data_IF_481118551781
#
_entry.id   IF_481118551781
#
_cell.length_a   1.000
_cell.length_b   1.000
_cell.length_c   1.000
_cell.angle_alpha   90.00
_cell.angle_beta   90.00
_cell.angle_gamma   90.00
#
_symmetry.space_group_name_H-M   'P 1'
#
loop_
_entity.id
_entity.type
_entity.pdbx_description
1 polymer ?
#
# COMPACT_ATOMS: atom_id res chain seq x y z
N UNK A 1 0.15 -22.61 -10.46
CA UNK A 1 0.08 -21.16 -9.94
C UNK A 1 -1.24 -21.28 -9.45
N UNK A 2 -0.71 -20.72 -8.18
CA UNK A 2 -1.92 -20.54 -6.83
C UNK A 2 -2.79 -19.82 -6.95
N UNK A 3 -2.94 -18.99 -8.04
CA UNK A 3 -4.07 -17.44 -8.01
C UNK A 3 -4.75 -18.11 -8.69
N UNK A 4 -5.10 -19.40 -9.17
CA UNK A 4 -6.29 -19.68 -9.95
C UNK A 4 -7.06 -20.47 -8.63
N UNK A 5 -7.03 -20.81 -7.71
CA UNK A 5 -7.43 -21.55 -6.49
C UNK A 5 -7.94 -20.48 -5.67
N UNK A 6 -7.09 -19.28 -5.86
CA UNK A 6 -7.70 -18.58 -4.64
C UNK A 6 -8.88 -17.42 -4.78
N UNK A 7 -9.86 -17.30 -4.48
CA UNK A 7 -11.19 -16.52 -4.34
C UNK A 7 -10.71 -15.09 -3.94
N UNK A 8 -9.63 -14.78 -2.81
CA UNK A 8 -8.94 -13.68 -2.66
C UNK A 8 -7.66 -13.64 -2.47
N UNK A 9 -7.19 -12.79 -2.78
CA UNK A 9 -5.38 -12.45 -2.60
C UNK A 9 -4.75 -11.44 -2.19
N UNK A 10 -5.08 -11.22 -0.86
CA UNK A 10 -4.11 -10.08 -0.06
C UNK A 10 -2.98 -10.47 -0.43
N UNK A 11 -1.61 -8.95 -0.28
CA UNK A 11 -0.31 -8.99 0.55
C UNK A 11 -0.31 -7.90 1.23
N UNK A 12 0.71 -8.19 2.08
CA UNK A 12 1.23 -7.50 3.15
C UNK A 12 2.96 -6.86 2.91
N UNK A 13 3.46 -5.73 3.02
CA UNK A 13 4.56 -5.19 2.63
C UNK A 13 4.92 -4.00 3.72
N UNK A 14 6.56 -4.35 3.34
CA UNK A 14 7.16 -2.49 3.96
C UNK A 14 7.36 -1.59 3.34
N UNK A 15 6.91 -0.37 3.91
CA UNK A 15 6.93 0.79 3.34
C UNK A 15 8.12 1.45 3.82
N UNK A 16 8.70 2.36 2.95
CA UNK A 16 9.80 2.94 3.60
C UNK A 16 9.27 4.86 3.25
N UNK A 17 8.80 5.27 4.73
CA UNK A 17 8.68 6.56 4.80
C UNK A 17 9.75 7.65 4.58
N UNK A 18 10.11 8.46 4.16
CA UNK A 18 10.96 9.19 4.09
C UNK A 18 10.45 10.65 4.78
N UNK A 19 11.21 11.26 5.81
CA UNK A 19 10.20 12.33 6.65
C UNK A 19 11.61 13.34 6.80
N UNK A 20 12.08 14.40 6.10
CA UNK A 20 13.44 15.03 6.29
C UNK A 20 14.11 14.08 6.13
N UNK A 21 15.59 13.47 7.08
CA UNK A 21 16.82 13.02 6.82
C UNK A 21 16.27 11.41 7.98
N UNK A 22 15.28 11.34 8.17
CA UNK A 22 14.56 10.26 8.66
C UNK A 22 13.96 9.16 7.76
N UNK A 23 14.04 7.84 8.11
CA UNK A 23 13.52 6.95 7.77
C UNK A 23 13.11 5.85 8.20
N UNK A 24 11.41 5.74 8.20
CA UNK A 24 10.20 4.97 8.90
C UNK A 24 9.66 4.12 7.89
N UNK A 25 9.94 2.60 8.72
CA UNK A 25 9.43 1.83 8.34
C UNK A 25 8.24 1.18 8.57
N UNK A 26 7.07 1.38 7.73
CA UNK A 26 5.33 0.80 8.03
C UNK A 26 5.04 -0.32 7.56
N UNK A 27 4.06 -0.65 7.97
CA UNK A 27 3.46 -2.17 7.13
C UNK A 27 2.01 -1.58 6.22
N UNK A 28 1.81 -1.83 5.48
CA UNK A 28 0.83 -1.92 4.70
C UNK A 28 0.40 -3.29 4.09
N UNK A 29 -1.08 -3.15 3.76
CA UNK A 29 -1.93 -4.35 3.16
C UNK A 29 -2.79 -3.78 2.07
N UNK A 30 -2.80 -5.06 1.09
CA UNK A 30 -3.83 -4.45 -0.24
C UNK A 30 -4.30 -5.64 -0.38
N UNK A 31 -4.81 -5.84 -1.45
CA UNK A 31 -5.78 -6.51 -2.58
C UNK A 31 -5.08 -6.49 -3.72
N UNK A 32 -4.73 -7.65 -4.17
CA UNK A 32 -4.57 -7.95 -5.37
C UNK A 32 -5.53 -8.39 -6.26
N UNK A 33 -6.33 -9.57 -5.89
CA UNK A 33 -7.45 -10.19 -6.90
C UNK A 33 -8.82 -10.44 -5.74
N UNK A 34 -9.71 -10.13 -5.88
CA UNK A 34 -11.15 -10.58 -5.46
C UNK A 34 -11.54 -10.89 -6.64
N UNK A 35 -12.62 -12.39 -6.71
CA UNK A 35 -13.17 -13.18 -8.02
C UNK A 35 -14.66 -12.51 -8.16
N UNK A 36 -15.38 -11.87 -7.62
CA UNK A 36 -16.41 -11.54 -7.31
C UNK A 36 -16.68 -10.17 -7.71
N UNK A 37 -15.66 -8.45 -7.54
CA UNK A 37 -15.54 -8.23 -7.62
C UNK A 37 -14.37 -6.65 -7.95
N UNK A 38 -14.12 -5.53 -8.31
CA UNK A 38 -13.22 -4.86 -8.38
C UNK A 38 -12.29 -4.78 -7.08
N UNK A 39 -11.44 -4.70 -6.96
CA UNK A 39 -10.27 -4.82 -5.63
C UNK A 39 -10.29 -3.29 -5.63
N UNK A 40 -10.29 -2.56 -3.99
CA UNK A 40 -9.61 -1.45 -4.21
C UNK A 40 -7.86 -0.92 -4.50
N UNK A 41 -8.18 -0.45 -5.28
CA UNK A 41 -7.04 -0.20 -5.93
C UNK A 41 -5.15 0.63 -5.01
N UNK A 42 -5.74 0.85 -3.85
CA UNK A 42 -5.14 1.96 -3.05
C UNK A 42 -4.51 0.65 -1.96
N UNK A 43 -3.41 1.02 -1.21
CA UNK A 43 -2.68 0.25 -0.31
C UNK A 43 -3.64 1.33 1.13
N UNK A 44 -3.17 0.03 1.97
CA UNK A 44 -3.77 1.08 3.41
C UNK A 44 -2.67 0.26 4.59
N UNK A 45 -2.66 1.33 5.70
CA UNK A 45 -0.88 0.73 6.69
C UNK A 45 -2.12 0.11 7.39
N UNK A 46 -1.26 -0.82 8.21
CA UNK A 46 -2.05 -1.93 9.60
C UNK A 46 -0.95 -1.94 10.61
N UNK A 47 -1.76 -1.43 11.35
CA UNK A 47 -0.62 -2.14 12.55
C UNK A 47 -1.84 -3.63 13.46
N UNK A 48 -0.73 -4.06 14.22
CA UNK A 48 -1.14 -5.06 14.69
C UNK A 48 -1.10 -4.85 16.36
N UNK A 49 -1.84 -4.48 16.80
CA UNK A 49 -2.16 -4.43 18.02
C UNK A 49 -2.73 -5.38 18.94
N UNK A 50 -2.78 -5.40 20.51
CA UNK A 50 -3.05 -6.60 21.36
C UNK A 50 -4.56 -6.57 21.29
N UNK A 51 -5.39 -5.83 20.40
CA UNK A 51 -6.78 -6.34 20.57
C UNK A 51 -7.13 -6.86 18.88
N UNK A 52 -6.17 -6.98 18.18
CA UNK A 52 -6.03 -7.59 16.96
C UNK A 52 -5.45 -6.92 15.69
N UNK A 53 -6.32 -6.52 14.34
CA UNK A 53 -5.91 -5.51 13.23
C UNK A 53 -6.45 -4.14 13.31
N UNK A 54 -5.79 -3.56 13.04
CA UNK A 54 -6.02 -1.98 12.97
C UNK A 54 -5.87 -1.85 11.60
N UNK A 55 -6.40 -1.50 10.65
CA UNK A 55 -6.50 -0.95 9.55
C UNK A 55 -6.69 0.40 9.34
N UNK A 56 -5.74 1.51 8.57
CA UNK A 56 -5.73 2.98 8.41
C UNK A 56 -6.96 3.43 7.01
N UNK A 57 -6.73 4.53 7.20
CA UNK A 57 -7.49 4.92 5.55
C UNK A 57 -6.75 4.76 4.29
N UNK A 58 -7.15 4.85 3.37
CA UNK A 58 -5.95 4.75 2.07
C UNK A 58 -4.54 5.67 2.60
N UNK A 59 -3.90 5.06 1.89
CA UNK A 59 -2.68 5.52 1.86
C UNK A 59 -2.60 6.35 0.32
N UNK A 60 -2.68 8.09 0.42
CA UNK A 60 -2.79 8.97 -0.82
C UNK A 60 -1.73 8.59 -1.49
N UNK A 61 -1.73 8.79 -2.95
CA UNK A 61 -0.71 9.40 -3.91
C UNK A 61 0.15 8.67 -3.57
N UNK A 62 0.35 7.02 -4.26
CA UNK A 62 1.17 6.04 -4.26
C UNK A 62 1.05 4.84 -5.21
N UNK A 63 2.55 5.59 -5.92
CA UNK A 63 2.72 4.61 -6.94
C UNK A 63 3.82 3.14 -7.00
N UNK A 64 3.92 2.82 -8.03
CA UNK A 64 4.72 1.30 -7.87
C UNK A 64 4.00 0.29 -7.38
N UNK A 65 3.01 0.02 -6.66
CA UNK A 65 2.39 -0.67 -5.91
C UNK A 65 3.17 -2.09 -6.10
N UNK A 66 3.08 -2.43 -7.09
CA UNK A 66 2.88 -3.70 -8.20
C UNK A 66 4.14 -4.08 -8.67
N UNK A 67 5.04 -3.01 -9.20
CA UNK A 67 6.22 -3.10 -9.86
C UNK A 67 7.49 -2.68 -8.74
N UNK A 68 7.30 -2.27 -7.89
CA UNK A 68 8.26 -2.77 -6.87
C UNK A 68 7.99 -2.42 -5.77
N UNK A 69 8.90 -1.42 -4.89
CA UNK A 69 9.02 -0.73 -3.84
C UNK A 69 8.00 0.63 -3.42
N UNK A 70 6.75 0.50 -3.00
CA UNK A 70 5.63 1.73 -3.52
C UNK A 70 6.15 2.55 -2.80
N UNK A 71 6.08 3.77 -3.57
CA UNK A 71 7.02 4.94 -3.25
C UNK A 71 5.77 6.14 -3.25
N UNK A 72 5.66 7.06 -2.44
CA UNK A 72 4.65 8.45 -2.92
C UNK A 72 5.01 9.22 -4.15
N UNK A 73 4.50 9.42 -4.47
CA UNK A 73 4.27 10.08 -5.93
C UNK A 73 4.52 11.50 -5.55
N UNK A 74 6.05 11.90 -6.29
CA UNK A 74 6.24 13.59 -5.80
C UNK A 74 5.53 14.17 -6.80
N UNK A 75 4.58 14.91 -6.13
CA UNK A 75 4.02 16.46 -6.90
C UNK A 75 4.94 17.23 -7.51
N UNK A 76 4.89 16.85 -8.88
CA UNK A 76 5.52 18.18 -9.22
C UNK A 76 4.86 19.46 -9.32
N UNK A 77 4.79 20.23 -8.46
CA UNK A 77 4.86 21.24 -8.23
C UNK A 77 6.12 22.79 -7.95
N UNK A 78 6.13 23.03 -9.34
CA UNK A 78 7.65 24.04 -9.69
C UNK A 78 8.21 24.06 -11.10
N UNK A 79 7.35 24.47 -11.90
CA UNK A 79 7.91 25.11 -13.02
C UNK A 79 7.42 25.97 -13.75
N UNK A 80 7.33 27.57 -14.05
CA UNK A 80 6.73 28.01 -14.39
C UNK A 80 6.29 29.92 -13.60
N UNK A 81 7.57 29.84 -13.86
CA UNK A 81 7.65 31.55 -13.62
C UNK A 81 7.39 32.15 -15.01
#
# INVERSE_FOLDING_TARGET
GISYLADNIVFIQYLERFEGRKVELRKAIGVLKKRLSSFERTIREYEVTSSGLRVSDPLPDLDHIIGGLPRWAVSSEGTGG
#
